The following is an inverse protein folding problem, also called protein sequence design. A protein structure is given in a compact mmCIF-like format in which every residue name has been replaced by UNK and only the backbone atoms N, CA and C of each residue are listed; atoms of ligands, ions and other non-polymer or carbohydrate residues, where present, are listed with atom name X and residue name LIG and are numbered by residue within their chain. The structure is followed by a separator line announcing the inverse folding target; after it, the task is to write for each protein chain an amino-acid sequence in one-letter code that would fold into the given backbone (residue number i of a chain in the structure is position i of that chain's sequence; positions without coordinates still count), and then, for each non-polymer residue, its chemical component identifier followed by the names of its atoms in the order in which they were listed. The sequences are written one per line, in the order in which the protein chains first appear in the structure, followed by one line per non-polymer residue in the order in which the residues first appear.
data_IF_175541367380
#
_entry.id   IF_175541367380
#
_cell.length_a   1.000
_cell.length_b   1.000
_cell.length_c   1.000
_cell.angle_alpha   90.00
_cell.angle_beta   90.00
_cell.angle_gamma   90.00
#
_symmetry.space_group_name_H-M   'P 1'
#
loop_
_entity.id
_entity.type
_entity.pdbx_description
1 polymer ?
#
# COMPACT_ATOMS: atom_id res chain seq x y z
N UNK A 1 -14.75 -56.45 19.89
CA UNK A 1 -13.85 -55.47 20.91
C UNK A 1 -12.61 -54.62 20.61
N UNK A 2 -11.85 -54.88 19.01
CA UNK A 2 -10.48 -54.32 19.02
C UNK A 2 -11.53 -52.97 18.24
N UNK A 3 -12.71 -53.09 17.80
CA UNK A 3 -13.33 -51.51 17.38
C UNK A 3 -13.36 -50.42 18.44
N UNK A 4 -13.95 -50.82 19.53
CA UNK A 4 -14.18 -49.64 20.49
C UNK A 4 -12.90 -49.10 21.25
N UNK A 5 -11.58 -50.01 21.18
CA UNK A 5 -9.82 -49.69 21.78
C UNK A 5 -9.56 -48.76 20.53
N UNK A 6 -9.69 -48.98 19.51
CA UNK A 6 -9.16 -48.14 18.17
C UNK A 6 -9.73 -46.84 18.37
N UNK A 7 -11.53 -46.78 19.10
CA UNK A 7 -11.94 -45.67 18.43
C UNK A 7 -11.82 -44.73 20.09
N UNK A 8 -11.33 -45.30 20.83
CA UNK A 8 -10.78 -44.72 22.17
C UNK A 8 -9.36 -44.14 21.70
N UNK A 9 -8.56 -44.63 21.40
CA UNK A 9 -7.54 -43.81 21.30
C UNK A 9 -7.82 -42.98 19.85
N UNK A 10 -8.47 -42.72 18.83
CA UNK A 10 -8.66 -41.92 18.19
C UNK A 10 -9.19 -41.07 18.94
N UNK A 11 -9.94 -40.77 19.70
CA UNK A 11 -10.30 -39.98 21.06
C UNK A 11 -9.55 -39.07 21.09
N UNK A 12 -8.32 -39.84 22.19
CA UNK A 12 -7.30 -39.37 22.77
C UNK A 12 -6.49 -38.18 22.10
N UNK A 13 -5.91 -38.71 20.86
CA UNK A 13 -5.37 -38.53 20.13
C UNK A 13 -5.74 -36.95 19.30
N UNK A 14 -7.16 -37.11 19.04
CA UNK A 14 -7.59 -35.65 18.15
C UNK A 14 -7.96 -34.80 19.62
N UNK A 15 -8.36 -34.93 20.73
CA UNK A 15 -8.12 -34.29 21.63
C UNK A 15 -6.11 -33.35 22.15
N UNK A 16 -5.79 -34.30 21.94
CA UNK A 16 -4.51 -33.68 22.07
C UNK A 16 -4.20 -33.19 21.53
N UNK A 17 -4.20 -33.39 19.78
CA UNK A 17 -4.15 -32.31 19.03
C UNK A 17 -4.95 -31.46 18.92
N UNK A 18 -6.10 -31.05 19.35
CA UNK A 18 -7.08 -29.84 19.42
C UNK A 18 -6.13 -29.29 20.77
N UNK A 19 -5.68 -29.82 22.06
CA UNK A 19 -5.18 -28.89 23.41
C UNK A 19 -4.05 -28.20 22.58
N UNK A 20 -3.00 -28.80 22.00
CA UNK A 20 -1.67 -28.30 21.54
C UNK A 20 -2.19 -27.12 20.71
N UNK A 21 -3.13 -27.41 19.71
CA UNK A 21 -3.28 -26.28 18.19
C UNK A 21 -3.82 -25.48 19.23
N UNK A 22 -4.98 -24.86 20.13
CA UNK A 22 -5.35 -24.53 21.32
C UNK A 22 -3.85 -23.18 22.08
N UNK A 23 -3.32 -23.82 22.54
CA UNK A 23 -2.17 -23.55 22.86
C UNK A 23 -1.01 -22.94 22.41
N UNK A 24 -0.51 -23.34 21.14
CA UNK A 24 -0.23 -22.63 20.09
C UNK A 24 -1.03 -21.04 19.89
N UNK A 25 -2.16 -21.15 19.81
CA UNK A 25 -2.74 -20.35 19.31
C UNK A 25 -2.72 -18.85 20.51
N UNK A 26 -2.72 -19.24 21.68
CA UNK A 26 -2.97 -18.60 22.90
C UNK A 26 -1.62 -18.25 23.26
N UNK A 27 -0.50 -18.74 22.95
CA UNK A 27 0.68 -18.11 23.11
C UNK A 27 1.29 -17.29 22.00
N UNK A 28 0.73 -17.40 20.54
CA UNK A 28 0.45 -16.48 19.65
C UNK A 28 -0.14 -15.07 19.99
N UNK A 29 -1.45 -15.45 20.65
CA UNK A 29 -2.04 -14.09 20.92
C UNK A 29 -1.43 -13.30 22.17
N UNK A 30 -0.81 -14.36 22.88
CA UNK A 30 0.56 -13.58 24.34
C UNK A 30 1.32 -12.70 23.11
N UNK A 31 1.97 -13.73 22.66
CA UNK A 31 3.68 -13.06 21.98
C UNK A 31 3.04 -11.71 20.80
N UNK A 32 1.24 -11.87 19.83
CA UNK A 32 1.34 -10.61 19.64
C UNK A 32 1.28 -9.76 20.25
N UNK A 33 -0.03 -9.34 21.55
CA UNK A 33 -0.66 -9.20 22.35
C UNK A 33 0.84 -8.19 23.22
N UNK A 34 2.18 -9.08 23.29
CA UNK A 34 3.48 -8.27 23.90
C UNK A 34 4.15 -7.63 22.98
N UNK A 35 4.34 -8.17 21.28
CA UNK A 35 5.16 -7.58 20.68
C UNK A 35 4.17 -6.62 19.81
N UNK A 36 2.90 -5.99 19.94
CA UNK A 36 1.95 -4.89 19.75
C UNK A 36 3.06 -3.86 20.57
N UNK A 37 3.97 -3.25 19.41
CA UNK A 37 4.29 -1.74 19.58
C UNK A 37 3.27 -0.94 18.50
N UNK A 38 2.99 0.25 19.52
CA UNK A 38 2.10 0.85 17.82
C UNK A 38 2.67 0.95 17.29
N UNK A 39 2.19 1.74 15.73
CA UNK A 39 2.95 1.69 14.66
C UNK A 39 4.32 2.88 14.93
N UNK A 40 5.33 2.30 14.09
CA UNK A 40 6.28 3.07 14.37
C UNK A 40 6.03 4.27 13.76
N UNK A 41 6.00 5.95 14.12
CA UNK A 41 5.53 7.13 13.35
C UNK A 41 6.27 6.89 11.99
N UNK A 42 5.65 7.41 11.04
CA UNK A 42 6.78 7.82 10.08
C UNK A 42 8.13 9.17 10.27
N UNK A 43 8.71 9.08 9.93
CA UNK A 43 9.88 10.54 10.14
C UNK A 43 9.09 11.85 9.77
N UNK A 44 8.49 11.87 8.03
CA UNK A 44 7.79 12.27 7.32
C UNK A 44 6.74 12.26 7.32
N UNK A 45 5.95 13.26 7.26
CA UNK A 45 4.10 13.04 8.24
C UNK A 45 3.45 14.39 7.36
N UNK A 46 2.53 14.72 7.49
CA UNK A 46 1.43 15.84 6.65
C UNK A 46 1.65 16.93 7.42
N UNK A 47 2.76 17.03 8.68
CA UNK A 47 2.88 18.57 9.19
C UNK A 47 4.38 19.06 8.56
N UNK A 48 5.11 18.70 7.72
CA UNK A 48 6.09 18.84 7.80
C UNK A 48 5.60 19.25 6.00
N UNK A 49 4.46 19.42 5.98
CA UNK A 49 4.09 19.90 4.40
C UNK A 49 2.73 20.58 4.74
N UNK A 50 2.46 21.26 6.01
CA UNK A 50 1.53 22.31 6.71
C UNK A 50 1.80 23.78 5.32
N UNK A 51 2.99 24.01 4.81
CA UNK A 51 2.80 25.50 4.57
C UNK A 51 3.15 25.07 3.17
N UNK A 52 3.34 23.84 2.63
CA UNK A 52 2.95 23.39 1.14
C UNK A 52 2.67 23.87 0.10
N UNK A 53 2.38 24.54 -1.06
CA UNK A 53 1.16 24.60 -1.61
C UNK A 53 2.27 25.21 -3.20
N UNK A 54 1.67 24.11 -4.40
CA UNK A 54 2.49 24.19 -5.51
C UNK A 54 1.67 25.49 -6.44
N UNK A 55 2.72 26.24 -6.88
CA UNK A 55 2.19 27.45 -7.55
C UNK A 55 2.82 27.42 -9.11
N UNK A 56 2.07 27.80 -9.96
CA UNK A 56 2.08 27.90 -11.52
C UNK A 56 1.46 28.47 -11.97
N UNK A 57 1.72 29.41 -13.10
CA UNK A 57 0.92 30.25 -14.17
C UNK A 57 0.07 29.38 -14.62
N UNK A 58 0.07 27.86 -15.28
CA UNK A 58 -0.43 26.41 -16.05
C UNK A 58 -1.52 26.43 -15.00
N UNK A 59 -1.03 26.02 -14.03
CA UNK A 59 -2.11 25.12 -12.75
C UNK A 59 -2.61 25.77 -11.32
N UNK A 60 -3.90 25.46 -11.52
CA UNK A 60 -4.67 26.30 -9.94
C UNK A 60 -4.73 25.00 -8.99
N UNK A 61 -3.71 25.00 -7.66
CA UNK A 61 -3.59 23.75 -6.74
C UNK A 61 -4.81 24.00 -6.18
N UNK A 62 -5.32 22.77 -5.33
CA UNK A 62 -6.28 22.62 -4.42
C UNK A 62 -6.33 21.52 -3.57
N UNK A 63 -5.65 21.98 -2.40
CA UNK A 63 -5.41 20.68 -1.17
C UNK A 63 -6.58 20.10 -0.43
N UNK A 64 -6.62 19.11 -0.63
CA UNK A 64 -7.50 18.20 0.06
C UNK A 64 -7.03 17.56 1.20
N UNK A 65 -8.01 17.01 2.42
CA UNK A 65 -7.54 16.76 3.67
C UNK A 65 -6.97 15.51 3.48
N UNK A 66 -5.70 15.30 4.19
CA UNK A 66 -5.15 14.37 4.96
C UNK A 66 -5.45 13.97 5.76
N UNK A 67 -5.34 12.62 6.22
CA UNK A 67 -5.51 12.35 8.10
C UNK A 67 -4.24 12.94 8.54
N UNK A 68 -4.33 13.33 9.80
CA UNK A 68 -3.29 13.53 10.43
C UNK A 68 -2.54 12.71 11.04
N UNK A 69 -2.58 11.24 11.07
CA UNK A 69 -2.15 10.13 11.77
C UNK A 69 -0.88 10.26 11.35
N UNK A 70 -0.02 10.10 12.22
CA UNK A 70 1.37 9.83 11.64
C UNK A 70 1.54 8.63 11.54
N UNK A 71 0.70 7.77 11.71
CA UNK A 71 0.44 6.16 10.65
C UNK A 71 0.38 6.06 9.77
N UNK A 72 -0.79 6.96 8.81
CA UNK A 72 -1.06 7.18 7.82
C UNK A 72 -0.32 7.21 6.70
N UNK A 73 -0.28 6.16 5.74
CA UNK A 73 0.61 6.45 4.80
C UNK A 73 0.91 7.86 3.58
N UNK A 74 -0.73 8.17 3.87
CA UNK A 74 -0.73 9.90 2.86
C UNK A 74 -0.04 10.84 3.89
N UNK A 75 0.72 11.78 2.70
CA UNK A 75 1.48 12.92 3.13
C UNK A 75 0.51 14.21 2.77
N UNK A 76 0.35 14.27 1.52
CA UNK A 76 0.25 15.05 1.01
C UNK A 76 -0.88 14.61 -0.43
N UNK A 77 -1.65 15.61 -0.75
CA UNK A 77 -2.87 15.34 -1.73
C UNK A 77 -3.46 16.44 -2.30
N UNK A 78 -3.43 16.58 -3.69
CA UNK A 78 -3.98 18.00 -4.48
C UNK A 78 -4.73 17.77 -5.27
N UNK A 79 -5.60 18.45 -5.57
CA UNK A 79 -6.12 18.58 -7.37
C UNK A 79 -5.70 19.72 -7.64
N UNK A 80 -5.04 19.14 -9.33
CA UNK A 80 -4.74 19.92 -9.73
C UNK A 80 -5.24 20.27 -11.09
N UNK A 81 -5.90 21.66 -11.90
CA UNK A 81 -6.97 21.64 -12.45
C UNK A 81 -5.92 22.98 -13.40
N UNK A 82 -6.02 22.50 -14.43
CA UNK A 82 -5.31 23.35 -15.49
C UNK A 82 -6.35 24.51 -16.14
N UNK A 83 -5.47 25.51 -15.97
CA UNK A 83 -6.51 27.09 -16.20
C UNK A 83 -6.35 27.16 -17.43
N UNK A 84 -5.69 26.25 -18.43
CA UNK A 84 -6.13 26.85 -20.02
C UNK A 84 -7.52 25.93 -20.73
N UNK A 85 -7.02 24.46 -20.21
CA UNK A 85 -8.63 23.54 -20.50
C UNK A 85 -9.05 23.07 -19.26
N UNK A 86 -9.05 23.77 -18.38
CA UNK A 86 -9.76 22.98 -17.43
C UNK A 86 -9.42 21.23 -17.08
N UNK A 87 -8.62 20.56 -17.09
CA UNK A 87 -7.95 19.63 -17.01
C UNK A 87 -7.76 18.85 -15.86
N UNK A 88 -8.06 18.29 -15.25
CA UNK A 88 -7.90 18.08 -13.87
C UNK A 88 -7.03 16.66 -13.38
N UNK A 89 -5.92 16.69 -12.75
CA UNK A 89 -5.43 15.56 -11.68
C UNK A 89 -5.69 15.55 -10.92
N UNK A 90 -5.30 14.59 -9.95
CA UNK A 90 -5.01 14.56 -8.67
C UNK A 90 -3.85 13.70 -8.27
N UNK A 91 -2.77 14.27 -7.30
CA UNK A 91 -1.35 14.25 -7.11
C UNK A 91 -1.85 13.68 -5.55
N UNK A 92 -1.23 12.56 -5.22
CA UNK A 92 -0.29 12.48 -3.84
C UNK A 92 0.94 12.00 -3.52
N UNK A 93 1.56 12.43 -2.33
CA UNK A 93 2.80 12.03 -1.89
C UNK A 93 2.35 11.06 -0.85
N UNK A 94 3.05 9.92 -0.77
CA UNK A 94 2.30 8.58 0.21
C UNK A 94 3.68 8.08 0.35
N UNK A 95 3.75 7.27 1.55
CA UNK A 95 4.58 6.58 1.99
C UNK A 95 4.81 4.86 0.51
N UNK A 96 5.92 4.64 0.50
CA UNK A 96 6.57 3.84 -0.44
C UNK A 96 6.01 2.49 -0.14
N UNK A 97 4.79 2.26 -1.08
CA UNK A 97 3.98 0.30 -0.55
C UNK A 97 4.12 0.15 -2.36
N UNK A 98 4.08 -0.89 -2.44
CA UNK A 98 3.42 -2.09 -3.57
C UNK A 98 1.93 -1.51 -3.96
N UNK A 99 1.83 -0.12 -5.26
CA UNK A 99 0.78 0.34 -4.87
C UNK A 99 -0.15 -0.73 -6.59
N UNK A 100 0.59 -1.37 -7.17
CA UNK A 100 0.23 -2.26 -7.49
C UNK A 100 -0.96 -3.36 -7.29
N UNK A 101 -0.53 -3.97 -6.19
CA UNK A 101 -0.68 -5.22 -5.56
C UNK A 101 -2.25 -4.42 -4.56
N UNK A 102 -2.01 -3.24 -4.00
CA UNK A 102 -2.74 -2.46 -3.25
C UNK A 102 -3.93 -2.08 -4.06
N UNK A 103 -3.94 -1.79 -5.09
CA UNK A 103 -5.24 -1.53 -6.25
C UNK A 103 -6.18 -2.71 -6.32
N UNK A 104 -5.13 -3.96 -6.96
CA UNK A 104 -5.55 -5.23 -7.02
C UNK A 104 -6.19 -5.74 -5.57
N UNK A 105 -5.72 -5.63 -4.88
CA UNK A 105 -6.79 -5.65 -3.37
C UNK A 105 -8.63 -5.06 -3.57
N UNK A 106 -7.77 -3.58 -3.82
CA UNK A 106 -9.22 -2.93 -3.58
C UNK A 106 -10.15 -3.26 -5.27
N UNK A 107 -9.90 -4.15 -5.30
CA UNK A 107 -10.74 -4.87 -6.76
C UNK A 107 -10.25 -4.14 -7.89
N UNK A 108 -9.37 -3.35 -8.21
CA UNK A 108 -9.17 -2.95 -9.72
C UNK A 108 -7.89 -3.83 -10.35
N UNK A 109 -8.24 -4.00 -11.99
CA UNK A 109 -7.44 -4.39 -13.33
C UNK A 109 -6.37 -3.60 -13.02
N UNK A 110 -5.04 -3.57 -13.01
CA UNK A 110 -3.47 -2.84 -12.74
C UNK A 110 -2.97 -3.72 -13.96
N UNK A 111 -2.31 -2.47 -15.06
CA UNK A 111 -1.46 -3.16 -16.13
C UNK A 111 -0.53 -2.04 -16.41
N UNK A 112 0.08 -2.33 -16.74
CA UNK A 112 1.67 -1.40 -16.69
C UNK A 112 1.88 -1.25 -18.15
N UNK A 113 1.39 0.06 -18.41
CA UNK A 113 1.35 0.90 -19.66
C UNK A 113 3.00 1.13 -19.91
N UNK A 114 4.04 1.54 -19.16
CA UNK A 114 5.39 2.16 -19.21
C UNK A 114 5.99 1.30 -18.05
N UNK A 115 7.31 1.22 -17.86
CA UNK A 115 8.38 0.47 -16.96
C UNK A 115 9.07 1.20 -17.04
N UNK A 116 10.38 1.21 -16.36
CA UNK A 116 11.31 1.47 -15.75
C UNK A 116 12.34 1.32 -17.19
N UNK A 117 12.84 1.97 -17.75
CA UNK A 117 13.79 1.35 -18.84
C UNK A 117 12.78 0.32 -20.30
N UNK A 118 12.21 0.88 -21.18
CA UNK A 118 11.86 0.60 -22.28
C UNK A 118 13.04 0.79 -22.99
N UNK A 119 13.13 0.03 -23.91
CA UNK A 119 14.74 -0.02 -24.58
C UNK A 119 14.58 1.09 -25.73
N UNK A 120 14.00 2.47 -25.52
CA UNK A 120 13.27 3.82 -26.33
C UNK A 120 14.13 4.88 -25.81
N UNK A 121 14.97 5.40 -26.27
CA UNK A 121 15.39 6.93 -25.82
C UNK A 121 14.30 7.92 -25.08
N UNK A 122 14.10 8.20 -23.64
CA UNK A 122 12.41 8.27 -22.82
C UNK A 122 13.12 9.48 -22.16
N UNK A 123 12.52 10.67 -22.27
CA UNK A 123 12.74 11.95 -21.96
C UNK A 123 12.44 11.65 -20.32
N UNK A 124 11.77 10.91 -19.70
CA UNK A 124 11.19 10.78 -18.17
C UNK A 124 11.75 9.01 -17.78
N UNK A 125 13.37 9.39 -17.28
CA UNK A 125 13.79 8.06 -17.28
C UNK A 125 13.67 6.86 -15.77
N UNK A 126 12.84 7.71 -15.13
CA UNK A 126 12.41 6.99 -13.56
C UNK A 126 10.95 6.62 -13.25
N UNK A 127 9.79 7.14 -14.11
CA UNK A 127 8.37 6.99 -13.82
C UNK A 127 7.80 5.77 -14.23
N UNK A 128 6.79 5.04 -13.69
CA UNK A 128 6.07 3.88 -14.47
C UNK A 128 4.71 4.36 -14.61
N UNK A 129 4.24 3.90 -15.53
CA UNK A 129 2.82 4.34 -16.11
C UNK A 129 1.77 2.92 -15.76
N UNK A 130 0.74 3.59 -15.16
CA UNK A 130 0.10 2.27 -14.97
C UNK A 130 -1.36 2.47 -15.77
N UNK A 131 -2.35 1.58 -16.20
CA UNK A 131 -3.86 1.55 -16.46
C UNK A 131 -4.21 0.98 -15.10
N UNK A 132 -5.38 1.63 -14.89
CA UNK A 132 -6.41 1.11 -13.65
C UNK A 132 -7.61 1.16 -14.27
N UNK A 133 -8.47 0.15 -13.90
CA UNK A 133 -9.93 -0.70 -14.74
C UNK A 133 -10.69 -0.70 -13.45
N UNK A 134 -11.38 0.48 -13.06
CA UNK A 134 -12.52 0.26 -11.88
C UNK A 134 -13.59 -1.39 -11.93
N UNK A 135 -13.83 -1.95 -10.55
CA UNK A 135 -15.24 -3.02 -11.44
C UNK A 135 -16.42 -2.59 -11.70
N UNK A 136 -16.56 -1.13 -12.11
CA UNK A 136 -17.51 -0.49 -13.24
C UNK A 136 -17.44 -0.34 -14.14
N UNK A 137 -15.52 -0.24 -14.36
CA UNK A 137 -15.10 0.06 -15.84
C UNK A 137 -14.36 1.03 -16.51
N UNK A 138 -14.46 2.02 -15.18
CA UNK A 138 -14.04 3.44 -15.50
C UNK A 138 -12.52 3.41 -15.16
N UNK A 139 -11.77 3.69 -16.57
CA UNK A 139 -10.28 3.36 -16.73
C UNK A 139 -9.68 4.96 -16.22
N UNK A 140 -8.94 4.76 -15.36
CA UNK A 140 -7.69 5.74 -15.54
C UNK A 140 -6.58 5.64 -15.26
N UNK A 141 -5.10 7.12 -15.51
CA UNK A 141 -4.06 6.90 -15.78
C UNK A 141 -3.30 7.22 -14.41
N UNK A 142 -2.03 6.47 -14.14
CA UNK A 142 -1.60 6.61 -13.03
C UNK A 142 -0.17 6.53 -13.47
N UNK A 143 0.74 7.69 -13.03
CA UNK A 143 1.83 7.81 -12.79
C UNK A 143 2.56 7.72 -11.84
N UNK A 144 3.48 7.30 -11.88
CA UNK A 144 4.56 7.23 -9.87
C UNK A 144 5.58 7.29 -10.49
N UNK A 145 6.70 7.70 -9.12
CA UNK A 145 7.82 8.20 -8.97
C UNK A 145 8.07 7.79 -7.64
N UNK A 146 9.41 6.80 -7.20
CA UNK A 146 9.91 6.61 -6.14
C UNK A 146 10.74 7.21 -6.10
N UNK A 147 10.54 8.05 -4.66
CA UNK A 147 11.55 8.82 -3.94
C UNK A 147 12.26 8.58 -2.95
N UNK A 148 13.16 9.09 -2.74
CA UNK A 148 14.47 8.77 -1.36
C UNK A 148 13.37 10.06 -0.91
N UNK A 149 13.22 9.82 1.04
CA UNK A 149 12.20 10.98 2.08
C UNK A 149 13.30 11.05 2.55
N UNK A 150 14.59 11.33 2.47
CA UNK A 150 15.87 12.09 3.01
C UNK A 150 16.23 13.34 1.86
N UNK A 151 16.17 12.95 0.51
CA UNK A 151 16.33 14.39 -0.36
C UNK A 151 15.72 14.24 -1.86
N UNK A 152 14.44 13.51 -1.45
CA UNK A 152 13.47 13.57 -2.79
C UNK A 152 14.02 13.07 -4.02
N UNK A 153 15.27 13.06 -4.21
CA UNK A 153 15.67 12.35 -5.57
C UNK A 153 14.66 10.95 -5.69
N UNK A 154 14.46 11.06 -7.35
CA UNK A 154 14.17 9.75 -7.78
C UNK A 154 14.48 8.42 -7.76
N UNK A 155 13.76 7.37 -7.24
CA UNK A 155 14.84 5.75 -7.40
C UNK A 155 14.51 5.33 -8.48
N UNK A 156 15.46 4.70 -9.02
CA UNK A 156 15.51 3.74 -10.23
C UNK A 156 15.04 2.29 -10.13
N UNK A 157 13.93 2.33 -9.28
CA UNK A 157 13.14 1.34 -8.56
C UNK A 157 12.01 1.46 -9.08
N UNK A 158 11.54 -0.63 -9.43
CA UNK A 158 10.06 -0.53 -9.75
C UNK A 158 9.01 -0.59 -8.26
N UNK A 159 7.94 -0.13 -8.17
CA UNK A 159 7.01 0.06 -7.58
C UNK A 159 6.62 -1.34 -7.01
N UNK A 160 6.86 -2.34 -8.14
CA UNK A 160 6.21 -3.91 -7.09
C UNK A 160 7.18 -4.71 -6.60
N UNK A 161 8.34 -3.71 -6.32
CA UNK A 161 9.63 -4.79 -5.54
C UNK A 161 9.59 -4.23 -3.99
N UNK A 162 8.06 -3.07 -3.99
CA UNK A 162 8.62 -2.41 -2.63
C UNK A 162 7.54 -3.34 -1.66
N UNK A 163 7.57 -2.70 -0.09
CA UNK A 163 6.74 -4.23 0.80
C UNK A 163 4.97 -3.55 0.12
N UNK A 164 4.68 -4.58 0.52
CA UNK A 164 3.18 -4.83 0.50
C UNK A 164 2.58 -4.11 1.54
N UNK A 165 1.86 -3.36 1.26
CA UNK A 165 1.25 -2.69 2.77
C UNK A 165 -0.20 -3.57 3.28
N UNK A 166 -0.23 -3.36 4.43
CA UNK A 166 -0.98 -4.10 5.41
C UNK A 166 -2.68 -3.32 4.95
N UNK A 167 -3.09 -3.33 3.67
CA UNK A 167 -4.61 -2.33 3.90
C UNK A 167 -5.04 -3.37 4.33
N UNK A 168 -6.20 -2.67 5.11
CA UNK A 168 -7.15 -3.39 5.64
C UNK A 168 -8.17 -4.31 4.89
N UNK A 169 -8.16 -5.51 4.52
CA UNK A 169 -8.43 -6.47 3.65
C UNK A 169 -9.74 -5.43 2.47
N UNK A 170 -10.42 -5.34 1.35
CA UNK A 170 -11.60 -5.01 1.03
C UNK A 170 -12.56 -5.85 1.96
N UNK A 171 -13.38 -4.86 2.40
CA UNK A 171 -14.56 -5.24 2.64
C UNK A 171 -15.29 -6.40 2.55
N UNK A 172 -14.31 -7.35 1.52
CA UNK A 172 -15.27 -9.05 2.27
C UNK A 172 -15.34 -9.24 3.33
N UNK A 173 -16.62 -9.17 3.23
CA UNK A 173 -16.92 -10.27 4.74
C UNK A 173 -16.72 -11.49 4.71
N UNK A 174 -15.79 -12.44 3.38
CA UNK A 174 -15.29 -13.71 3.48
C UNK A 174 -14.19 -13.16 4.04
N UNK A 175 -12.84 -12.30 3.89
CA UNK A 175 -11.86 -11.65 4.08
C UNK A 175 -11.22 -11.56 5.57
N UNK A 176 -12.14 -11.61 6.27
CA UNK A 176 -11.80 -11.46 7.77
C UNK A 176 -11.25 -13.07 8.32
N UNK A 177 -11.08 -12.94 9.29
CA UNK A 177 -10.19 -14.20 10.05
C UNK A 177 -11.51 -14.46 10.76
N UNK A 178 -12.63 -14.58 10.03
CA UNK A 178 -13.33 -14.98 11.47
C UNK A 178 -12.89 -16.37 11.86
N UNK A 179 -13.14 -15.95 13.23
CA UNK A 179 -11.98 -16.17 14.56
C UNK A 179 -12.65 -18.13 14.30
N UNK A 180 -12.56 -18.54 15.69
CA UNK A 180 -12.66 -20.10 15.52
C UNK A 180 -14.11 -20.08 15.62
N UNK A 181 -14.96 -20.32 14.44
CA UNK A 181 -16.24 -20.96 14.57
C UNK A 181 -16.83 -21.96 14.67
N UNK A 182 -18.08 -22.61 15.16
CA UNK A 182 -18.67 -23.91 15.66
C UNK A 182 -18.13 -24.68 14.64
N UNK A 183 -18.33 -24.42 13.18
CA UNK A 183 -17.97 -24.95 12.00
C UNK A 183 -16.33 -25.20 11.68
N UNK A 184 -15.80 -24.34 11.75
CA UNK A 184 -13.99 -24.92 11.88
C UNK A 184 -13.89 -24.88 13.30
N UNK A 185 -14.40 -25.60 13.99
CA UNK A 185 -14.12 -26.94 14.81
C UNK A 185 -14.92 -28.49 14.37
N UNK A 186 -15.38 -28.84 13.07
CA UNK A 186 -15.90 -29.85 12.89
C UNK A 186 -14.42 -30.19 11.55
N UNK A 187 -13.65 -29.59 11.17
CA UNK A 187 -12.71 -29.89 10.75
C UNK A 187 -11.35 -29.23 10.46
N UNK A 188 -10.82 -29.43 12.26
CA UNK A 188 -10.11 -28.75 12.93
C UNK A 188 -8.52 -28.67 11.97
N UNK A 189 -8.06 -29.66 11.48
CA UNK A 189 -6.63 -29.72 10.55
C UNK A 189 -6.82 -28.70 9.10
N UNK A 190 -8.67 -28.55 8.64
CA UNK A 190 -8.70 -28.13 7.77
C UNK A 190 -8.20 -26.23 7.48
N UNK A 191 -9.30 -26.32 9.03
CA UNK A 191 -9.40 -25.04 9.04
C UNK A 191 -8.13 -24.30 9.86
N UNK A 192 -7.20 -24.92 10.60
CA UNK A 192 -6.16 -24.79 10.75
C UNK A 192 -4.95 -24.78 9.61
N UNK A 193 -4.86 -25.07 8.98
CA UNK A 193 -4.36 -24.94 7.50
C UNK A 193 -4.67 -23.51 6.78
N UNK A 194 -6.25 -23.79 6.62
CA UNK A 194 -6.19 -22.28 6.17
C UNK A 194 -5.76 -21.06 6.76
N UNK A 195 -6.21 -21.09 8.42
CA UNK A 195 -5.75 -20.16 9.25
C UNK A 195 -4.27 -19.63 8.95
N UNK A 196 -3.31 -20.99 8.66
CA UNK A 196 -2.07 -20.53 8.91
C UNK A 196 -1.63 -20.07 7.44
N UNK A 197 -2.33 -20.41 6.62
CA UNK A 197 -2.10 -19.58 4.97
C UNK A 197 -2.55 -18.64 5.28
N UNK A 198 -4.20 -18.15 5.32
CA UNK A 198 -4.34 -17.05 5.83
C UNK A 198 -3.34 -16.15 6.34
N UNK A 199 -2.77 -16.10 7.55
CA UNK A 199 -2.02 -15.78 8.29
C UNK A 199 -0.03 -15.08 7.82
N UNK A 200 -0.22 -16.62 7.02
CA UNK A 200 1.13 -16.39 5.99
C UNK A 200 1.35 -15.43 4.80
N UNK A 201 -0.19 -15.62 4.64
CA UNK A 201 -0.35 -14.09 3.04
C UNK A 201 -0.86 -13.39 3.94
N UNK A 202 -1.24 -12.91 5.21
CA UNK A 202 -1.50 -11.67 5.94
C UNK A 202 -0.11 -11.03 6.22
N UNK A 203 1.29 -11.83 6.73
CA UNK A 203 2.36 -11.81 6.99
C UNK A 203 3.42 -11.42 5.66
N UNK A 204 2.68 -11.73 4.45
CA UNK A 204 3.40 -11.43 3.34
C UNK A 204 4.84 -12.47 3.08
N UNK A 205 4.76 -13.47 3.97
CA UNK A 205 6.07 -14.62 4.02
C UNK A 205 6.96 -13.66 4.98
N UNK A 206 6.97 -12.84 5.50
CA UNK A 206 7.85 -12.35 6.75
C UNK A 206 7.42 -13.47 7.67
N UNK A 207 8.76 -14.30 8.42
CA UNK A 207 8.22 -14.85 9.16
C UNK A 207 8.37 -14.31 10.98
N UNK A 208 9.15 -13.26 11.00
CA UNK A 208 9.26 -12.23 11.74
C UNK A 208 7.70 -11.47 12.56
N UNK A 209 6.69 -11.42 10.91
CA UNK A 209 5.41 -10.81 10.86
C UNK A 209 4.80 -11.82 11.07
N UNK A 210 4.55 -13.02 10.54
CA UNK A 210 4.06 -14.00 10.85
C UNK A 210 4.24 -14.48 12.15
N UNK A 211 5.05 -14.57 12.94
CA UNK A 211 5.30 -15.02 14.51
C UNK A 211 4.80 -13.45 14.91
N UNK A 212 4.14 -12.27 14.83
CA UNK A 212 3.75 -11.28 15.40
C UNK A 212 4.67 -10.67 16.16
N UNK A 213 6.33 -10.94 15.94
CA UNK A 213 7.19 -10.47 16.13
C UNK A 213 7.92 -9.20 15.89
N UNK A 214 7.37 -9.11 14.73
CA UNK A 214 7.54 -7.60 13.65
C UNK A 214 6.46 -7.40 13.45
N UNK A 215 6.60 -5.86 13.25
CA UNK A 215 5.10 -5.14 12.59
C UNK A 215 5.56 -5.42 10.98
N UNK A 216 4.21 -6.03 10.16
CA UNK A 216 4.10 -5.69 8.80
C UNK A 216 4.18 -4.07 8.35
N UNK A 217 5.60 -3.96 7.40
CA UNK A 217 5.40 -3.01 7.16
C UNK A 217 4.18 -2.50 6.29
N UNK A 218 3.61 -1.31 6.80
CA UNK A 218 2.36 -0.48 6.19
C UNK A 218 2.69 0.25 4.92
N UNK A 219 4.23 0.80 4.82
CA UNK A 219 4.37 1.30 3.76
C UNK A 219 6.12 1.73 4.32
N UNK A 220 6.96 2.76 3.50
CA UNK A 220 8.17 2.46 3.70
C UNK A 220 8.36 4.02 4.38
N UNK A 221 9.25 3.87 5.49
CA UNK A 221 9.38 4.99 6.07
C UNK A 221 11.20 5.72 5.43
N UNK A 222 11.72 4.82 4.27
CA UNK A 222 12.81 5.35 3.85
C UNK A 222 12.43 5.57 1.96
N UNK A 223 11.39 5.51 1.63
CA UNK A 223 10.91 5.46 0.10
C UNK A 223 9.54 6.23 0.00
N UNK A 224 9.61 7.16 -0.66
CA UNK A 224 8.53 7.59 -0.13
C UNK A 224 7.51 7.23 -2.56
N UNK A 225 6.09 7.76 -2.68
CA UNK A 225 5.34 7.95 -3.45
C UNK A 225 4.75 8.68 -4.10
N UNK A 226 5.27 9.08 -4.99
CA UNK A 226 5.08 10.43 -5.97
C UNK A 226 3.84 9.64 -6.76
N UNK A 227 2.41 9.67 -7.01
CA UNK A 227 1.25 9.23 -7.86
C UNK A 227 0.76 10.57 -7.71
N UNK A 228 0.13 10.73 -9.27
CA UNK A 228 -0.51 11.30 -10.07
C UNK A 228 -1.68 10.69 -11.09
N UNK A 229 -2.32 11.22 -11.26
CA UNK A 229 -3.57 10.52 -11.88
C UNK A 229 -4.64 11.58 -12.57
N UNK A 230 -5.47 10.89 -13.33
CA UNK A 230 -6.40 10.94 -14.20
C UNK A 230 -7.54 9.87 -15.05
N UNK A 231 -8.61 10.40 -14.37
CA UNK A 231 -9.44 9.76 -14.74
C UNK A 231 -9.85 9.16 -16.64
N UNK A 232 -9.65 8.75 -17.52
CA UNK A 232 -10.25 8.95 -18.67
C UNK A 232 -11.40 9.40 -19.64
N UNK A 233 -12.48 9.01 -18.98
CA UNK A 233 -13.46 9.51 -19.43
C UNK A 233 -13.74 9.08 -20.68
N UNK A 234 -14.75 10.24 -21.30
CA UNK A 234 -14.57 10.33 -22.74
C UNK A 234 -13.09 10.78 -23.77
N UNK A 235 -12.03 11.14 -22.67
CA UNK A 235 -11.18 11.89 -23.52
C UNK A 235 -10.27 10.79 -23.83
N UNK A 236 -9.60 11.39 -24.62
CA UNK A 236 -8.40 10.61 -26.08
C UNK A 236 -7.14 10.31 -24.61
N UNK A 237 -7.02 8.80 -25.06
CA UNK A 237 -5.90 8.89 -24.07
C UNK A 237 -4.84 9.30 -23.78
N UNK A 238 -4.05 9.22 -24.96
CA UNK A 238 -2.96 10.06 -25.44
C UNK A 238 -2.97 11.48 -24.85
N UNK A 239 -3.70 12.52 -24.82
CA UNK A 239 -3.67 13.49 -24.48
C UNK A 239 -3.61 13.43 -22.54
N UNK A 240 -4.80 12.64 -22.13
CA UNK A 240 -4.89 12.26 -20.71
C UNK A 240 -3.09 12.08 -20.70
N UNK A 241 -2.56 11.04 -21.04
CA UNK A 241 -1.33 10.90 -20.69
C UNK A 241 -0.55 11.81 -20.76
N UNK A 242 -0.45 12.75 -21.73
CA UNK A 242 0.77 13.77 -21.88
C UNK A 242 0.32 14.67 -20.90
N UNK A 243 -1.20 15.37 -20.44
CA UNK A 243 -1.10 16.42 -19.38
C UNK A 243 -0.98 15.63 -18.53
N UNK A 244 -1.06 14.33 -18.15
CA UNK A 244 -0.95 14.16 -16.29
C UNK A 244 0.80 13.58 -16.23
N UNK A 245 1.41 13.81 -17.20
CA UNK A 245 2.64 13.35 -17.22
C UNK A 245 3.56 14.97 -16.59
N UNK A 246 3.24 16.01 -17.75
CA UNK A 246 3.44 17.32 -17.26
C UNK A 246 3.15 17.74 -15.66
N UNK A 247 1.55 17.33 -15.40
CA UNK A 247 1.37 17.64 -14.28
C UNK A 247 2.08 16.92 -12.75
N UNK A 248 2.16 15.52 -13.51
CA UNK A 248 3.74 14.71 -12.63
C UNK A 248 5.24 15.65 -12.63
N UNK A 249 5.32 15.80 -13.68
CA UNK A 249 6.88 16.50 -13.36
C UNK A 249 6.40 17.96 -12.76
N UNK A 250 5.79 18.69 -12.97
CA UNK A 250 5.42 19.98 -12.27
C UNK A 250 5.49 19.64 -11.05
N UNK A 251 4.17 18.45 -10.21
CA UNK A 251 4.54 18.28 -8.79
C UNK A 251 6.06 17.56 -8.13
N UNK A 252 6.69 17.04 -9.04
CA UNK A 252 8.22 16.62 -8.85
C UNK A 252 9.07 17.89 -8.95
N UNK A 253 9.05 18.57 -9.46
CA UNK A 253 9.67 19.89 -9.19
C UNK A 253 9.17 20.76 -8.03
N UNK A 254 7.89 21.03 -8.01
CA UNK A 254 7.62 21.41 -6.20
C UNK A 254 7.80 21.40 -5.29
N UNK A 255 7.85 19.72 -5.49
CA UNK A 255 8.11 19.66 -3.99
C UNK A 255 9.77 19.25 -3.78
N UNK A 256 10.41 19.24 -4.97
CA UNK A 256 12.19 19.03 -4.77
C UNK A 256 12.53 20.65 -4.03
N UNK A 257 12.02 21.77 -4.97
CA UNK A 257 12.31 23.11 -4.26
C UNK A 257 12.01 23.43 -3.05
N UNK A 258 10.98 22.75 -2.38
CA UNK A 258 9.90 22.94 -1.30
C UNK A 258 10.61 22.23 -0.07
N UNK A 259 11.12 21.18 -0.50
CA UNK A 259 12.67 20.37 0.38
C UNK A 259 13.77 21.18 0.74
N UNK A 260 14.75 21.44 -0.71
CA UNK A 260 15.84 21.89 -0.76
C UNK A 260 15.61 23.82 0.07
N UNK A 261 14.58 24.16 0.35
CA UNK A 261 13.92 25.40 0.44
C UNK A 261 13.91 25.10 2.24
N UNK A 262 13.41 23.88 2.56
CA UNK A 262 13.02 23.83 4.20
C UNK A 262 14.80 23.53 4.54
N UNK A 263 15.11 22.21 4.07
CA UNK A 263 16.47 21.92 4.36
C UNK A 263 17.74 22.99 4.39
N UNK A 264 17.43 23.65 3.50
CA UNK A 264 18.80 24.95 3.92
C UNK A 264 18.63 25.80 4.75
N UNK A 265 17.39 25.93 5.21
CA UNK A 265 17.05 26.51 6.74
C UNK A 265 16.99 25.80 8.28
N UNK A 266 17.40 24.47 7.86
CA UNK A 266 17.78 23.27 9.23
C UNK A 266 19.24 23.28 9.25
N UNK A 267 19.83 23.61 8.74
CA UNK A 267 21.60 23.36 8.77
C UNK A 267 21.83 24.80 9.58
N UNK A 268 22.53 24.86 10.77
CA UNK A 268 22.95 25.68 11.67
C UNK A 268 23.67 26.77 10.87
#
# INVERSE_FOLDING_TARGET
MDEIKIEGKRNTVTAIVIVVCLCIVIFWEIIAAVSRKPFEQFEITADDFENFMPRSEEWEAKKFPVGSDPSEPNILAFILTSKTDRFSVKTRLVHGYNMRDCMRLKGYSVELLRGIASDKPAELPNDQVWRLISKGGDVSLWFTSLLKADNFQKINRDIRTLPFPRIAAPEDSMWELKGITKESLRHPLKSFKSFLRAKWNNSRCDIWVFLGLKQAPWASSEVLTLVTYADIGESDEKRVLARTAIAHDFMYSQLLMYWEKVGKISEP
#
